data_IF_985661737063
#
_entry.id   IF_985661737063
#
_cell.length_a   1.000
_cell.length_b   1.000
_cell.length_c   1.000
_cell.angle_alpha   90.00
_cell.angle_beta   90.00
_cell.angle_gamma   90.00
#
_symmetry.space_group_name_H-M   'P 1'
#
loop_
_entity.id
_entity.type
_entity.pdbx_description
1 polymer ?
#
# COMPACT_ATOMS: atom_id res chain seq x y z
N UNK A 1 3.84 6.89 40.82
CA UNK A 1 3.89 8.05 39.70
C UNK A 1 3.13 6.66 39.32
N UNK A 2 1.32 6.54 39.84
CA UNK A 2 1.05 6.00 38.31
C UNK A 2 0.58 6.92 37.20
N UNK A 3 0.54 6.23 36.05
CA UNK A 3 -0.26 6.38 34.62
C UNK A 3 -1.21 7.13 34.94
N UNK A 4 -1.44 8.73 34.72
CA UNK A 4 -2.53 9.27 35.50
C UNK A 4 -3.59 9.04 34.03
N UNK A 5 -5.16 8.42 34.35
CA UNK A 5 -5.93 7.97 33.74
C UNK A 5 -6.11 8.79 32.34
N UNK A 6 -5.81 9.87 31.78
CA UNK A 6 -5.55 10.88 30.43
C UNK A 6 -5.03 10.19 29.54
N UNK A 7 -3.52 9.83 30.09
CA UNK A 7 -2.09 9.50 29.68
C UNK A 7 -2.87 8.42 28.80
N UNK A 8 -3.55 7.15 29.57
CA UNK A 8 -4.22 6.01 29.10
C UNK A 8 -4.81 6.14 28.10
N UNK A 9 -5.64 7.23 27.98
CA UNK A 9 -7.10 7.55 27.25
C UNK A 9 -6.34 7.84 26.07
N UNK A 10 -5.13 9.09 25.78
CA UNK A 10 -4.70 9.04 24.80
C UNK A 10 -3.82 8.47 24.09
N UNK A 11 -3.44 7.57 24.63
CA UNK A 11 -2.03 6.32 24.06
C UNK A 11 -3.28 5.20 23.23
N UNK A 12 -4.25 5.33 23.53
CA UNK A 12 -5.39 4.06 23.45
C UNK A 12 -6.08 5.05 21.74
N UNK A 13 -6.21 6.51 21.90
CA UNK A 13 -6.56 6.56 20.78
C UNK A 13 -5.32 6.84 20.05
N UNK A 14 -4.28 7.20 20.29
CA UNK A 14 -3.24 6.82 19.15
C UNK A 14 -3.08 6.02 18.66
N UNK A 15 -2.57 4.81 19.44
CA UNK A 15 -2.47 3.13 18.79
C UNK A 15 -3.82 2.96 17.84
N UNK A 16 -4.67 3.02 18.11
CA UNK A 16 -6.02 2.41 17.42
C UNK A 16 -5.92 3.27 16.29
N UNK A 17 -5.40 4.72 16.16
CA UNK A 17 -5.01 5.24 14.84
C UNK A 17 -3.69 5.43 13.85
N UNK A 18 -2.94 4.72 14.47
CA UNK A 18 -1.41 4.08 14.48
C UNK A 18 -2.05 2.88 13.55
N UNK A 19 -2.93 2.59 14.25
CA UNK A 19 -3.36 0.28 14.28
C UNK A 19 -3.89 0.39 12.77
N UNK A 20 -4.95 1.63 12.32
CA UNK A 20 -5.88 1.25 11.19
C UNK A 20 -5.16 1.45 10.32
N UNK A 21 -3.79 2.50 10.88
CA UNK A 21 -3.05 3.31 9.62
C UNK A 21 -1.94 2.34 9.22
N UNK A 22 -1.57 1.48 10.17
CA UNK A 22 -0.62 0.65 9.69
C UNK A 22 -1.10 -1.03 8.72
N UNK A 23 -2.46 -0.89 9.54
CA UNK A 23 -3.28 -2.65 8.64
C UNK A 23 -3.78 -1.75 7.02
N UNK A 24 -3.80 -0.53 7.11
CA UNK A 24 -4.12 0.11 5.78
C UNK A 24 -2.41 0.17 4.78
N UNK A 25 -1.34 0.41 5.56
CA UNK A 25 -0.29 0.56 5.13
C UNK A 25 0.15 -1.72 4.79
N UNK A 26 -0.62 -2.41 4.80
CA UNK A 26 -0.44 -3.81 4.59
C UNK A 26 1.08 -4.38 5.75
N UNK A 27 0.93 -3.44 6.57
CA UNK A 27 2.51 -4.09 7.20
C UNK A 27 2.37 -5.39 7.88
N UNK A 28 1.10 -5.42 7.92
CA UNK A 28 0.68 -6.89 9.13
C UNK A 28 0.87 -6.37 10.87
N UNK A 29 -0.01 -6.39 11.66
CA UNK A 29 -0.22 -6.52 12.72
C UNK A 29 0.87 -6.76 13.84
N UNK A 30 1.78 -7.10 13.13
CA UNK A 30 3.29 -7.77 13.96
C UNK A 30 3.84 -6.68 14.11
N UNK A 31 4.18 -5.51 13.55
CA UNK A 31 5.09 -4.79 14.01
C UNK A 31 5.25 -3.79 15.18
N UNK A 32 3.83 -3.81 15.75
CA UNK A 32 3.57 -2.88 17.17
C UNK A 32 3.56 -4.29 17.89
N UNK A 33 2.65 -5.25 17.49
CA UNK A 33 3.24 -6.19 18.51
C UNK A 33 4.00 -6.61 19.28
N UNK A 34 5.34 -7.08 18.74
CA UNK A 34 7.00 -7.20 19.57
C UNK A 34 7.32 -5.81 20.11
N UNK A 35 7.21 -4.68 19.79
CA UNK A 35 7.58 -3.26 21.04
C UNK A 35 6.65 -3.80 21.63
N UNK A 36 5.22 -3.65 21.69
CA UNK A 36 4.21 -3.62 23.23
C UNK A 36 4.83 -4.74 23.66
N UNK A 37 5.08 -5.97 23.76
CA UNK A 37 4.93 -7.26 24.05
C UNK A 37 6.41 -6.93 24.53
N UNK A 38 7.74 -6.83 24.01
CA UNK A 38 9.21 -5.95 24.78
C UNK A 38 9.32 -5.61 25.90
N UNK A 39 8.79 -4.04 24.95
CA UNK A 39 9.09 -3.26 25.95
C UNK A 39 8.07 -2.73 27.13
N UNK A 40 7.00 -3.10 26.70
CA UNK A 40 5.38 -2.72 27.74
C UNK A 40 5.50 -4.02 29.07
N UNK A 41 5.52 -5.39 28.19
CA UNK A 41 5.22 -6.29 29.27
C UNK A 41 6.65 -7.14 29.47
N UNK A 42 7.77 -6.23 28.88
CA UNK A 42 9.22 -6.91 29.76
C UNK A 42 9.77 -8.47 29.02
N UNK A 43 9.00 -9.32 28.05
CA UNK A 43 8.70 -10.60 28.12
C UNK A 43 10.06 -11.28 27.50
N UNK A 44 10.41 -11.84 27.66
CA UNK A 44 11.91 -12.58 27.07
C UNK A 44 11.76 -12.21 25.34
N UNK A 45 12.43 -12.40 24.80
CA UNK A 45 12.71 -11.97 23.05
C UNK A 45 12.03 -13.70 22.44
N UNK A 46 12.50 -14.84 22.40
CA UNK A 46 12.22 -15.97 22.34
C UNK A 46 10.52 -16.25 22.24
N UNK A 47 9.47 -15.26 23.24
CA UNK A 47 8.14 -15.83 23.81
C UNK A 47 7.55 -14.39 22.81
N UNK A 48 8.45 -13.70 22.85
CA UNK A 48 7.34 -12.77 21.89
C UNK A 48 7.73 -12.37 20.57
N UNK A 49 8.46 -13.31 19.99
CA UNK A 49 8.96 -14.02 18.33
C UNK A 49 7.89 -15.05 17.95
N UNK A 50 7.28 -15.88 19.08
CA UNK A 50 6.62 -17.01 18.93
C UNK A 50 5.23 -16.63 18.92
N UNK A 51 4.59 -15.59 19.83
CA UNK A 51 3.20 -15.29 19.78
C UNK A 51 2.95 -14.24 18.71
N UNK A 52 4.16 -13.57 17.79
CA UNK A 52 3.97 -12.68 16.82
C UNK A 52 4.02 -13.47 15.57
N UNK A 53 4.58 -14.45 15.42
CA UNK A 53 4.46 -15.65 14.77
C UNK A 53 3.05 -16.03 14.41
N UNK A 54 2.49 -16.81 15.72
CA UNK A 54 1.33 -17.27 15.74
C UNK A 54 0.53 -16.12 15.34
N UNK A 55 0.41 -15.18 15.98
CA UNK A 55 -0.73 -14.17 15.77
C UNK A 55 -0.88 -13.85 13.91
N UNK A 56 0.56 -13.58 13.44
CA UNK A 56 0.75 -13.40 12.17
C UNK A 56 -0.02 -14.50 10.82
N UNK A 57 -0.54 -15.80 11.59
CA UNK A 57 -1.11 -16.77 11.18
C UNK A 57 -2.21 -16.46 11.04
N UNK A 58 -2.98 -16.12 11.93
CA UNK A 58 -4.38 -15.43 12.17
C UNK A 58 -4.70 -14.35 11.31
N UNK A 59 -3.70 -13.22 11.04
CA UNK A 59 -4.09 -11.87 10.86
C UNK A 59 -3.84 -12.83 8.79
N UNK A 60 -2.97 -13.20 8.84
CA UNK A 60 -3.13 -14.06 6.91
C UNK A 60 -3.97 -14.73 7.00
N UNK A 61 -4.35 -15.72 7.48
CA UNK A 61 -5.74 -16.64 7.13
C UNK A 61 -6.82 -15.16 6.81
N UNK A 62 -7.18 -14.25 7.97
CA UNK A 62 -8.23 -13.58 7.35
C UNK A 62 -8.29 -12.17 6.27
N UNK A 63 -6.53 -12.36 6.15
CA UNK A 63 -6.30 -11.46 4.73
C UNK A 63 -6.32 -12.21 3.54
N UNK A 64 -5.86 -13.96 3.64
CA UNK A 64 -6.59 -14.56 2.46
C UNK A 64 -8.16 -14.55 2.40
N UNK A 65 -8.71 -14.85 3.35
CA UNK A 65 -10.35 -14.67 3.18
C UNK A 65 -10.78 -13.84 2.25
N UNK A 66 -9.93 -12.48 3.08
CA UNK A 66 -10.76 -11.04 2.05
C UNK A 66 -10.36 -11.09 0.91
N UNK A 67 -8.94 -12.03 0.59
CA UNK A 67 -9.01 -11.78 -1.10
C UNK A 67 -9.64 -12.39 -1.68
N UNK A 68 -9.74 -13.97 -1.37
CA UNK A 68 -10.53 -14.92 -1.68
C UNK A 68 -12.50 -13.91 -2.06
N UNK A 69 -12.35 -13.42 -1.25
CA UNK A 69 -14.01 -12.66 -1.25
C UNK A 69 -13.97 -11.68 -2.94
N UNK A 70 -12.84 -10.73 -3.11
CA UNK A 70 -12.50 -10.53 -4.59
C UNK A 70 -11.88 -11.24 -5.72
N UNK A 71 -12.05 -12.20 -5.42
CA UNK A 71 -11.37 -13.21 -6.66
C UNK A 71 -10.14 -13.27 -7.23
N UNK A 72 -9.72 -12.07 -6.29
CA UNK A 72 -7.88 -11.71 -7.09
C UNK A 72 -6.70 -13.21 -6.51
N UNK A 73 -7.51 -14.57 -6.14
CA UNK A 73 -6.56 -15.21 -5.48
C UNK A 73 -5.97 -16.37 -7.07
N UNK A 74 -5.07 -16.26 -7.12
CA UNK A 74 -4.51 -17.25 -8.22
C UNK A 74 -4.04 -18.38 -7.33
N UNK A 75 -5.04 -19.36 -7.01
CA UNK A 75 -4.55 -20.41 -5.81
C UNK A 75 -3.41 -20.87 -6.46
N UNK A 76 -2.74 -21.18 -7.86
CA UNK A 76 -1.86 -22.07 -8.33
C UNK A 76 -0.32 -21.16 -8.47
N UNK A 77 -0.69 -19.97 -8.20
CA UNK A 77 0.59 -18.90 -8.18
C UNK A 77 1.28 -19.16 -6.65
N UNK A 78 -0.21 -19.09 -5.88
CA UNK A 78 0.14 -18.63 -4.59
C UNK A 78 1.13 -20.20 -3.89
N UNK A 79 0.76 -21.48 -4.17
CA UNK A 79 1.41 -22.65 -4.01
C UNK A 79 2.82 -22.78 -4.38
N UNK A 80 2.76 -22.41 -5.85
CA UNK A 80 4.28 -21.80 -6.28
C UNK A 80 4.96 -21.09 -5.44
N UNK A 81 4.62 -19.93 -5.03
CA UNK A 81 5.33 -19.28 -4.32
C UNK A 81 5.75 -19.32 -2.85
N UNK A 82 4.72 -20.48 -2.35
CA UNK A 82 5.03 -21.18 -0.68
C UNK A 82 6.81 -21.63 -0.43
N UNK A 83 6.73 -22.57 -1.55
CA UNK A 83 8.01 -23.13 -1.91
C UNK A 83 9.48 -22.09 -1.79
N UNK A 84 9.47 -21.49 -2.45
CA UNK A 84 10.69 -20.19 -2.53
C UNK A 84 10.18 -19.04 -1.07
N UNK A 85 9.62 -18.79 -0.34
CA UNK A 85 8.64 -18.05 0.25
C UNK A 85 9.59 -18.88 1.85
N UNK A 86 9.06 -19.76 1.50
CA UNK A 86 9.57 -20.88 3.30
C UNK A 86 11.21 -20.86 3.14
N UNK A 87 11.66 -21.18 1.88
CA UNK A 87 13.06 -21.27 1.69
C UNK A 87 13.71 -19.93 2.57
N UNK A 88 13.52 -18.90 1.28
CA UNK A 88 13.75 -17.90 1.62
C UNK A 88 13.70 -17.31 3.35
N UNK A 89 12.37 -17.37 3.70
CA UNK A 89 12.29 -17.27 5.40
C UNK A 89 13.55 -17.83 5.87
N UNK A 90 13.84 -19.15 5.85
CA UNK A 90 14.75 -20.03 6.80
C UNK A 90 15.81 -19.35 6.79
N UNK A 91 16.36 -19.20 5.45
CA UNK A 91 17.86 -18.97 5.37
C UNK A 91 17.60 -17.89 5.62
N UNK A 92 16.80 -16.82 5.46
CA UNK A 92 16.66 -15.43 6.51
C UNK A 92 16.90 -15.27 7.84
N UNK A 93 16.70 -16.15 8.61
CA UNK A 93 16.78 -16.46 9.54
C UNK A 93 18.18 -17.06 10.46
N UNK A 94 18.20 -18.08 9.39
CA UNK A 94 19.76 -18.41 9.65
C UNK A 94 20.92 -17.54 9.70
N UNK A 95 21.04 -16.60 8.56
CA UNK A 95 21.65 -15.81 8.03
C UNK A 95 21.82 -14.48 9.09
N UNK A 96 20.21 -14.35 10.08
CA UNK A 96 19.91 -12.85 10.82
C UNK A 96 20.96 -13.43 12.24
N UNK A 97 20.96 -14.57 12.63
CA UNK A 97 21.95 -15.30 13.80
C UNK A 97 22.98 -15.04 13.76
N UNK A 98 23.75 -14.69 12.94
CA UNK A 98 25.58 -14.66 12.16
C UNK A 98 25.86 -13.18 12.28
N UNK A 99 24.52 -12.39 11.74
CA UNK A 99 24.63 -10.87 11.46
C UNK A 99 24.88 -10.00 12.94
N UNK A 100 25.56 -9.18 13.37
CA UNK A 100 25.20 -8.25 14.76
C UNK A 100 23.78 -7.53 14.48
N UNK A 101 23.09 -7.47 15.30
CA UNK A 101 22.11 -7.02 15.65
C UNK A 101 21.77 -5.07 14.96
N UNK A 102 23.16 -4.59 15.35
CA UNK A 102 23.00 -3.00 14.98
C UNK A 102 23.57 -3.18 13.23
N UNK A 103 24.13 -4.09 13.07
CA UNK A 103 24.05 -4.38 11.27
C UNK A 103 22.77 -4.50 11.07
N UNK A 104 22.30 -5.44 11.36
CA UNK A 104 21.38 -6.13 11.11
C UNK A 104 19.79 -4.92 10.69
N UNK A 105 19.33 -3.91 11.99
CA UNK A 105 19.27 -2.30 11.95
C UNK A 105 19.22 -1.99 10.82
N UNK A 106 20.80 -1.35 10.25
CA UNK A 106 21.59 -0.38 9.50
C UNK A 106 20.76 -0.90 7.78
N UNK A 107 21.06 -2.28 7.85
CA UNK A 107 20.50 -2.83 6.49
C UNK A 107 18.90 -2.76 6.45
N UNK A 108 18.27 -3.15 7.22
CA UNK A 108 16.25 -3.04 7.11
C UNK A 108 16.26 -1.46 6.88
N UNK A 109 16.98 -0.55 7.64
CA UNK A 109 16.76 0.96 7.49
C UNK A 109 17.07 1.24 6.50
N UNK A 110 18.10 1.00 5.95
CA UNK A 110 18.78 1.24 4.48
C UNK A 110 18.20 0.89 3.38
N UNK A 111 17.26 -0.45 3.55
CA UNK A 111 16.77 -0.56 2.58
C UNK A 111 15.15 -0.19 2.57
N UNK A 112 14.71 0.13 3.97
CA UNK A 112 13.38 0.90 3.99
C UNK A 112 13.43 2.33 3.34
N UNK A 113 14.13 2.95 3.68
CA UNK A 113 15.04 4.32 2.60
C UNK A 113 14.82 4.27 1.40
N UNK A 114 15.56 3.40 0.70
CA UNK A 114 16.13 3.29 -0.54
C UNK A 114 14.54 2.66 -1.04
N UNK A 115 13.52 2.31 -0.57
CA UNK A 115 11.98 1.93 -1.25
C UNK A 115 11.36 2.89 -1.20
N UNK A 116 11.33 3.69 0.26
CA UNK A 116 11.00 4.77 0.11
C UNK A 116 10.85 5.78 -0.64
N UNK A 117 12.48 6.31 -0.96
CA UNK A 117 12.99 7.07 -2.02
C UNK A 117 12.76 6.79 -3.24
N UNK A 118 12.60 5.69 -4.21
CA UNK A 118 12.19 4.26 -4.69
C UNK A 118 10.68 5.06 -5.25
N UNK A 119 9.39 4.79 -4.26
CA UNK A 119 7.88 4.56 -4.40
C UNK A 119 8.22 6.46 -5.04
N UNK A 120 8.86 7.27 -3.77
CA UNK A 120 8.28 9.08 -3.92
C UNK A 120 8.97 9.50 -5.48
N UNK A 121 9.69 8.39 -6.32
CA UNK A 121 10.08 9.15 -7.76
C UNK A 121 9.15 8.31 -8.67
N UNK A 122 8.73 6.91 -8.42
CA UNK A 122 7.31 6.54 -9.17
C UNK A 122 6.39 6.81 -8.96
N UNK A 123 6.09 7.66 -8.10
CA UNK A 123 4.73 8.52 -7.59
C UNK A 123 4.65 9.84 -8.30
N UNK A 124 5.59 10.14 -8.38
CA UNK A 124 5.99 11.17 -9.63
C UNK A 124 5.81 11.39 -11.01
N UNK A 125 5.93 10.22 -11.17
CA UNK A 125 6.01 9.82 -13.01
C UNK A 125 4.72 9.29 -13.25
N UNK A 126 3.99 8.41 -11.97
CA UNK A 126 2.49 8.28 -12.52
C UNK A 126 1.25 9.99 -12.59
N UNK A 127 2.20 10.62 -11.73
CA UNK A 127 1.21 12.02 -11.92
C UNK A 127 1.00 12.36 -13.06
N UNK A 128 2.75 12.51 -13.62
CA UNK A 128 2.97 13.30 -14.51
C UNK A 128 1.99 12.58 -15.82
N UNK A 129 2.11 11.21 -15.76
CA UNK A 129 1.62 10.49 -17.07
C UNK A 129 0.02 10.32 -17.07
N UNK A 130 -0.84 10.68 -15.54
CA UNK A 130 -2.24 10.85 -15.90
C UNK A 130 -2.71 12.05 -16.50
N UNK A 131 -2.17 13.35 -16.05
CA UNK A 131 -2.52 14.53 -16.45
C UNK A 131 -1.85 14.38 -18.03
N UNK A 132 -1.11 14.13 -18.67
CA UNK A 132 -0.88 14.20 -19.96
C UNK A 132 -2.05 13.01 -20.83
N UNK A 133 -2.39 12.26 -20.06
CA UNK A 133 -3.34 11.20 -20.94
C UNK A 133 -4.92 12.09 -20.75
N UNK A 134 -5.10 12.92 -19.87
CA UNK A 134 -6.22 13.38 -18.93
C UNK A 134 -6.46 14.31 -20.34
N UNK A 135 -5.19 15.23 -20.51
CA UNK A 135 -5.62 16.40 -21.70
C UNK A 135 -4.88 15.86 -23.11
N UNK A 136 -4.33 14.91 -23.12
CA UNK A 136 -4.90 14.27 -24.80
C UNK A 136 -6.24 13.87 -24.99
N UNK A 137 -6.94 13.10 -24.52
CA UNK A 137 -8.64 12.91 -24.00
C UNK A 137 -9.39 14.07 -24.30
N UNK A 138 -8.99 14.84 -23.92
CA UNK A 138 -10.07 16.29 -23.80
C UNK A 138 -9.66 17.03 -24.82
N UNK A 139 -8.18 17.57 -25.73
CA UNK A 139 -8.15 17.51 -26.45
C UNK A 139 -8.88 17.00 -27.89
N UNK A 140 -8.58 15.19 -27.99
CA UNK A 140 -9.23 14.58 -28.98
C UNK A 140 -11.08 15.04 -28.70
N UNK A 141 -12.16 14.79 -27.40
CA UNK A 141 -13.41 15.53 -27.19
C UNK A 141 -13.41 16.59 -27.98
N UNK A 142 -12.43 18.23 -27.34
CA UNK A 142 -12.56 18.97 -28.25
C UNK A 142 -12.82 19.21 -29.80
N UNK A 143 -11.72 18.39 -30.63
CA UNK A 143 -11.73 18.14 -31.93
C UNK A 143 -12.75 17.73 -32.48
N UNK A 144 -13.59 17.01 -32.07
CA UNK A 144 -15.11 16.14 -32.30
C UNK A 144 -15.97 17.35 -31.84
N UNK A 145 -16.42 18.02 -30.65
CA UNK A 145 -17.55 18.22 -30.99
C UNK A 145 -17.10 20.03 -31.78
N UNK A 146 -15.98 20.07 -32.14
CA UNK A 146 -15.04 21.28 -32.58
C UNK A 146 -15.93 21.08 -34.32
N UNK A 147 -15.68 19.74 -34.76
CA UNK A 147 -16.02 19.27 -35.79
C UNK A 147 -17.41 19.06 -36.37
N UNK A 148 -18.68 18.78 -35.34
CA UNK A 148 -19.90 18.69 -34.93
C UNK A 148 -20.18 20.50 -35.17
N UNK A 149 -19.69 21.23 -34.60
CA UNK A 149 -20.20 22.82 -34.45
C UNK A 149 -20.19 23.12 -35.87
N UNK A 150 -18.54 23.63 -36.74
CA UNK A 150 -18.48 23.66 -37.80
C UNK A 150 -19.35 22.62 -39.04
N UNK A 151 -19.81 21.80 -38.90
CA UNK A 151 -20.76 20.69 -39.75
C UNK A 151 -22.11 21.37 -39.36
N UNK A 152 -22.46 21.86 -38.08
CA UNK A 152 -24.16 22.54 -37.41
C UNK A 152 -23.80 24.18 -38.73
N UNK A 153 -22.38 24.43 -38.74
CA UNK A 153 -22.52 26.19 -39.09
C UNK A 153 -22.88 26.34 -40.24
N UNK A 154 -22.00 25.13 -41.20
CA UNK A 154 -22.54 25.06 -42.35
C UNK A 154 -23.43 24.93 -42.86
N UNK A 155 -24.39 24.08 -42.10
CA UNK A 155 -25.72 24.17 -42.45
C UNK A 155 -26.53 24.87 -42.21
N UNK A 156 -26.46 26.32 -41.11
CA UNK A 156 -27.09 26.97 -40.80
C UNK A 156 -26.43 28.46 -41.82
N UNK A 157 -25.35 28.02 -42.30
CA UNK A 157 -25.06 29.19 -43.29
C UNK A 157 -25.28 28.76 -45.12
N UNK A 158 -25.97 27.46 -44.69
CA UNK A 158 -26.39 26.93 -46.47
C UNK A 158 -27.97 27.67 -46.39
N UNK A 159 -28.92 27.17 -44.77
CA UNK A 159 -30.30 27.58 -44.55
C UNK A 159 -29.88 29.17 -44.84
N UNK A 160 -29.44 29.98 -44.69
CA UNK A 160 -29.40 31.52 -44.54
C UNK A 160 -29.28 31.87 -45.54
N UNK A 161 -28.54 31.40 -46.32
CA UNK A 161 -28.57 31.76 -48.09
C UNK A 161 -29.49 31.17 -49.26
N UNK A 162 -30.16 30.57 -48.79
CA UNK A 162 -31.76 30.41 -49.12
C UNK A 162 -32.55 30.91 -48.66
N UNK A 163 -33.34 31.74 -48.01
CA UNK A 163 -34.30 32.10 -47.14
C UNK A 163 -34.21 33.92 -47.17
N UNK A 164 -33.09 34.60 -47.73
CA UNK A 164 -33.12 36.19 -48.15
C UNK A 164 -33.19 36.25 -49.67
N UNK A 165 -35.02 37.43 -50.15
CA UNK A 165 -35.51 37.88 -50.90
C UNK A 165 -34.53 38.38 -51.89
#
# INVERSE_FOLDING_TARGET
MLLSPTILFLISIIALVVGILSVIAGLGGGVFIVPILAVLFEYEMPTVVGTTLSSTVFISLVGVLGARKRKEIDFKFAFAFLIPAMISTFLGALITDMIPEVVLLSILFSLALLLSVKMLFESRKKKKLGIETYRRDKIHELKQVRKEQEEHRHKIAFFARFHYP
#
